data_IF_681012836039
#
_entry.id   IF_681012836039
#
_cell.length_a   1.000
_cell.length_b   1.000
_cell.length_c   1.000
_cell.angle_alpha   90.00
_cell.angle_beta   90.00
_cell.angle_gamma   90.00
#
_symmetry.space_group_name_H-M   'P 1'
#
loop_
_entity.id
_entity.type
_entity.pdbx_description
1 polymer ?
#
# COMPACT_ATOMS: atom_id res chain seq x y z
N UNK A 1 9.37 -10.42 -15.36
CA UNK A 1 10.98 -9.98 -14.25
C UNK A 1 11.23 -10.89 -13.39
N UNK A 2 12.49 -11.77 -13.04
CA UNK A 2 13.12 -12.12 -12.32
C UNK A 2 12.79 -11.32 -10.83
N UNK A 3 13.00 -12.06 -9.69
CA UNK A 3 13.11 -11.46 -8.21
C UNK A 3 14.15 -10.09 -8.28
N UNK A 4 15.15 -10.60 -9.36
CA UNK A 4 17.03 -9.98 -9.20
C UNK A 4 16.53 -8.68 -9.92
N UNK A 5 15.63 -8.60 -10.72
CA UNK A 5 15.62 -7.09 -11.73
C UNK A 5 14.71 -6.39 -10.92
N UNK A 6 13.97 -6.80 -10.47
CA UNK A 6 13.30 -6.16 -9.41
C UNK A 6 13.46 -5.66 -8.34
N UNK A 7 14.24 -6.23 -7.47
CA UNK A 7 15.54 -5.60 -6.41
C UNK A 7 16.06 -4.73 -6.88
N UNK A 8 16.78 -4.98 -8.21
CA UNK A 8 17.81 -3.92 -8.34
C UNK A 8 17.10 -2.43 -8.80
N UNK A 9 16.13 -2.53 -9.68
CA UNK A 9 15.48 -1.26 -10.22
C UNK A 9 15.04 -0.54 -9.37
N UNK A 10 14.81 -1.15 -7.74
CA UNK A 10 14.32 -0.30 -6.94
C UNK A 10 14.80 0.68 -5.89
N UNK A 11 16.42 -0.84 -5.97
CA UNK A 11 17.53 -0.06 -5.02
C UNK A 11 17.79 1.10 -5.76
N UNK A 12 18.00 1.01 -7.15
CA UNK A 12 18.50 2.24 -8.11
C UNK A 12 17.60 3.78 -7.93
N UNK A 13 16.40 3.76 -7.99
CA UNK A 13 15.48 4.35 -7.26
C UNK A 13 15.37 5.23 -6.20
N UNK A 14 15.60 4.19 -5.38
CA UNK A 14 15.56 5.31 -3.62
C UNK A 14 17.61 4.95 -3.37
N UNK A 15 18.05 4.41 -4.08
CA UNK A 15 19.68 5.34 -4.17
C UNK A 15 19.38 6.80 -4.91
N UNK A 16 18.57 6.84 -6.25
CA UNK A 16 18.03 8.48 -6.59
C UNK A 16 18.02 9.64 -5.85
N UNK A 17 16.31 8.99 -5.12
CA UNK A 17 15.64 9.74 -4.01
C UNK A 17 16.85 9.92 -2.81
N UNK A 18 17.51 9.38 -2.73
CA UNK A 18 18.41 9.54 -1.66
C UNK A 18 19.80 10.90 -1.89
N UNK A 19 20.27 10.73 -3.48
CA UNK A 19 20.79 11.83 -3.96
C UNK A 19 20.35 12.95 -4.41
N UNK A 20 18.65 12.84 -4.12
CA UNK A 20 18.08 14.41 -4.85
C UNK A 20 17.62 15.06 -3.11
N UNK A 21 18.20 14.33 -1.83
CA UNK A 21 18.33 14.89 -0.95
C UNK A 21 17.54 14.44 0.25
N UNK A 22 16.44 13.34 -0.25
CA UNK A 22 15.53 12.41 0.49
C UNK A 22 16.37 11.94 1.43
N UNK A 23 16.85 12.12 3.08
CA UNK A 23 17.77 12.34 3.62
C UNK A 23 16.93 10.68 4.71
N UNK A 24 15.70 10.73 4.59
CA UNK A 24 15.59 9.85 5.80
C UNK A 24 13.54 9.69 5.44
N UNK A 25 13.25 7.90 5.94
CA UNK A 25 12.03 7.86 5.11
C UNK A 25 11.33 7.29 6.35
N UNK A 26 9.85 7.70 7.25
CA UNK A 26 9.50 7.02 8.19
C UNK A 26 8.83 5.99 8.52
N UNK A 27 8.20 6.33 7.66
CA UNK A 27 7.43 4.87 6.86
C UNK A 27 7.10 4.86 5.19
N UNK A 28 7.50 3.06 5.19
CA UNK A 28 7.17 3.19 3.39
C UNK A 28 5.94 2.19 3.56
N UNK A 29 5.20 2.20 3.03
CA UNK A 29 3.55 1.57 2.53
C UNK A 29 4.18 0.65 1.09
N UNK A 30 4.62 -0.72 1.23
CA UNK A 30 4.26 -1.16 0.11
C UNK A 30 3.27 -2.19 -0.03
N UNK A 31 2.87 -2.51 -1.58
CA UNK A 31 2.35 -2.97 -2.55
C UNK A 31 2.32 -5.24 -1.97
N UNK A 32 3.37 -5.78 -1.41
CA UNK A 32 4.48 -7.00 -1.11
C UNK A 32 5.52 -7.48 -2.74
N UNK A 33 5.59 -6.36 -3.58
CA UNK A 33 6.83 -6.32 -4.58
C UNK A 33 7.90 -6.68 -3.91
N UNK A 34 8.08 -8.36 -4.54
CA UNK A 34 9.25 -9.16 -4.47
C UNK A 34 10.81 -7.68 -4.24
N UNK A 35 11.79 -7.84 -3.55
CA UNK A 35 13.25 -7.24 -3.57
C UNK A 35 12.63 -5.97 -3.30
N UNK A 36 11.27 -5.02 -3.02
CA UNK A 36 11.07 -3.65 -2.61
C UNK A 36 11.28 -3.51 -1.37
N UNK A 37 11.11 -4.41 0.00
CA UNK A 37 11.05 -3.78 0.85
C UNK A 37 12.80 -4.30 1.45
N UNK A 38 13.13 -5.16 0.97
CA UNK A 38 14.88 -5.48 0.50
C UNK A 38 15.82 -3.94 0.64
N UNK A 39 15.23 -3.32 -0.57
CA UNK A 39 15.57 -2.55 -1.39
C UNK A 39 15.42 -1.22 -0.23
N UNK A 40 14.59 -0.97 0.20
CA UNK A 40 13.87 0.03 0.66
C UNK A 40 15.19 0.25 2.48
N UNK A 41 15.07 -1.03 3.24
CA UNK A 41 15.80 -1.11 4.30
C UNK A 41 17.62 -1.22 4.05
N UNK A 42 17.91 -1.74 2.80
CA UNK A 42 18.98 -1.57 2.49
C UNK A 42 19.59 0.33 2.53
N UNK A 43 18.63 0.84 2.20
CA UNK A 43 19.20 2.45 1.50
C UNK A 43 18.58 3.13 3.16
N UNK A 44 17.66 3.10 3.37
CA UNK A 44 16.69 3.62 4.61
C UNK A 44 16.83 2.66 6.04
N UNK A 45 17.47 2.40 6.65
CA UNK A 45 17.32 1.17 7.70
C UNK A 45 16.23 1.54 8.61
N UNK A 46 16.30 2.96 8.83
CA UNK A 46 15.69 3.18 9.92
C UNK A 46 14.10 3.27 9.79
N UNK A 47 13.73 3.28 8.57
CA UNK A 47 12.25 3.41 7.68
C UNK A 47 11.77 2.00 7.98
N UNK A 48 10.18 2.57 8.56
CA UNK A 48 9.14 1.46 9.12
C UNK A 48 8.79 0.76 7.97
N UNK A 49 8.50 -0.36 7.59
CA UNK A 49 8.35 -1.18 6.13
C UNK A 49 6.78 -1.67 6.62
N UNK A 50 5.79 -1.19 6.04
CA UNK A 50 4.69 -2.10 6.24
C UNK A 50 3.74 -2.33 4.91
N UNK A 51 2.62 -3.41 4.98
CA UNK A 51 2.19 -4.09 4.12
C UNK A 51 0.93 -2.55 3.43
N UNK A 52 0.17 -2.04 2.17
CA UNK A 52 0.15 -1.23 2.32
C UNK A 52 -1.72 -1.87 2.14
N UNK A 53 -2.57 -0.95 3.40
CA UNK A 53 -3.87 -1.61 3.27
C UNK A 53 -4.76 -1.35 2.69
N UNK A 54 -4.80 -0.37 1.72
CA UNK A 54 -5.40 -0.22 0.18
C UNK A 54 -5.41 -1.25 -0.45
N UNK A 55 -3.95 -2.07 -0.75
CA UNK A 55 -3.94 -3.16 -1.81
C UNK A 55 -4.15 -4.19 -0.96
N UNK A 56 -4.19 -4.26 0.42
CA UNK A 56 -4.65 -5.56 0.97
C UNK A 56 -6.22 -5.71 0.90
N UNK A 57 -7.42 -4.67 1.16
CA UNK A 57 -8.46 -4.96 0.64
C UNK A 57 -8.74 -4.84 -0.47
N UNK A 58 -7.89 -3.81 -1.60
CA UNK A 58 -8.43 -4.37 -2.53
C UNK A 58 -8.21 -5.77 -3.30
N UNK A 59 -7.18 -6.08 -2.79
CA UNK A 59 -7.09 -8.00 -3.04
C UNK A 59 -7.98 -8.66 -2.60
N UNK A 60 -8.27 -8.36 -1.17
CA UNK A 60 -9.48 -9.17 -0.50
C UNK A 60 -10.98 -8.96 -1.27
N UNK A 61 -11.25 -7.49 -2.02
CA UNK A 61 -12.54 -7.24 -2.34
C UNK A 61 -12.70 -7.97 -3.77
N UNK A 62 -11.25 -8.53 -4.08
CA UNK A 62 -11.33 -9.38 -5.78
C UNK A 62 -12.42 -11.21 -5.78
N UNK A 63 -12.30 -11.31 -4.44
CA UNK A 63 -12.45 -12.82 -4.57
C UNK A 63 -14.11 -12.61 -3.57
N UNK A 64 -14.33 -11.34 -4.01
CA UNK A 64 -16.08 -10.87 -3.08
C UNK A 64 -16.94 -11.03 -4.19
N UNK A 65 -18.01 -11.67 -4.08
CA UNK A 65 -19.65 -11.27 -5.29
C UNK A 65 -19.63 -9.79 -4.90
N UNK A 66 -20.34 -8.87 -6.01
CA UNK A 66 -21.01 -7.33 -6.21
C UNK A 66 -21.93 -7.89 -4.85
N UNK A 67 -22.66 -8.59 -4.82
CA UNK A 67 -23.92 -8.58 -3.49
C UNK A 67 -23.29 -8.09 -2.04
N UNK A 68 -22.25 -9.01 -1.52
CA UNK A 68 -21.33 -9.03 -0.18
C UNK A 68 -20.53 -7.98 -0.70
N UNK A 69 -20.24 -7.07 -1.67
CA UNK A 69 -18.92 -6.58 -1.86
C UNK A 69 -18.98 -5.06 -0.60
N UNK A 70 -20.24 -4.64 -0.53
CA UNK A 70 -20.06 -3.35 0.09
C UNK A 70 -20.18 -4.02 1.99
N UNK A 71 -20.56 -4.86 2.49
CA UNK A 71 -20.45 -5.58 3.74
C UNK A 71 -19.19 -5.82 4.18
N UNK A 72 -18.88 -6.73 2.93
CA UNK A 72 -17.38 -6.91 3.28
C UNK A 72 -16.33 -6.30 3.62
N UNK A 73 -16.67 -5.21 2.49
CA UNK A 73 -15.47 -3.83 2.53
C UNK A 73 -15.59 -3.34 3.69
N UNK A 74 -16.88 -2.66 4.47
CA UNK A 74 -17.12 -2.33 5.57
C UNK A 74 -17.02 -3.05 6.86
N UNK A 75 -16.86 -4.27 6.90
CA UNK A 75 -15.86 -5.31 7.48
C UNK A 75 -14.81 -4.89 8.43
N UNK A 76 -14.05 -5.73 6.94
CA UNK A 76 -12.58 -5.22 6.59
C UNK A 76 -12.18 -3.62 7.03
N UNK A 77 -12.85 -2.80 6.73
CA UNK A 77 -13.19 -1.08 7.39
C UNK A 77 -12.69 -0.93 8.86
N UNK A 78 -13.29 -1.90 9.69
CA UNK A 78 -13.25 -1.93 11.12
C UNK A 78 -12.19 -2.28 11.55
N UNK A 79 -11.51 -3.50 10.97
CA UNK A 79 -10.58 -3.81 11.21
C UNK A 79 -8.95 -2.58 11.43
N UNK A 80 -9.06 -2.28 10.27
CA UNK A 80 -7.89 -1.26 10.38
C UNK A 80 -7.75 0.03 10.82
N UNK A 81 -9.33 0.27 11.09
CA UNK A 81 -9.68 1.80 11.76
C UNK A 81 -10.19 1.70 13.40
N UNK A 82 -9.83 0.39 13.68
CA UNK A 82 -10.08 -0.06 15.15
C UNK A 82 -8.87 1.06 15.84
N UNK A 83 -9.13 1.44 17.20
CA UNK A 83 -8.04 2.22 17.88
C UNK A 83 -6.51 1.81 18.52
N UNK A 84 -7.17 0.28 18.95
CA UNK A 84 -6.01 -0.77 19.27
C UNK A 84 -5.72 -1.68 18.47
N UNK A 85 -4.37 -2.72 18.39
CA UNK A 85 -3.93 -3.66 17.95
C UNK A 85 -5.50 -4.61 18.06
N UNK A 86 -5.76 -4.63 19.60
CA UNK A 86 -5.87 -5.80 20.14
C UNK A 86 -7.98 -5.61 19.65
N UNK A 87 -8.00 -4.65 19.74
CA UNK A 87 -9.77 -4.40 18.41
C UNK A 87 -9.71 -4.79 17.42
N UNK A 88 -8.79 -4.43 16.51
CA UNK A 88 -8.02 -4.52 15.44
C UNK A 88 -8.31 -6.08 15.05
N UNK A 89 -7.58 -6.82 15.99
CA UNK A 89 -7.72 -8.43 16.33
C UNK A 89 -9.07 -9.02 16.57
N UNK A 90 -10.07 -8.78 17.47
CA UNK A 90 -11.25 -8.90 17.61
C UNK A 90 -12.19 -8.60 16.24
N UNK A 91 -12.23 -7.49 15.56
CA UNK A 91 -12.30 -6.99 14.46
C UNK A 91 -12.05 -8.51 13.48
N UNK A 92 -10.89 -8.88 12.92
CA UNK A 92 -10.49 -9.75 12.33
C UNK A 92 -11.01 -11.11 12.63
N UNK A 93 -11.36 -11.11 13.94
CA UNK A 93 -12.13 -12.81 14.28
C UNK A 93 -13.14 -12.95 13.80
N UNK A 94 -14.12 -11.57 14.13
CA UNK A 94 -15.31 -11.76 14.23
C UNK A 94 -15.64 -11.69 12.35
N UNK A 95 -14.53 -10.85 11.57
CA UNK A 95 -14.85 -10.97 10.23
C UNK A 95 -15.03 -12.35 9.52
N UNK A 96 -13.66 -13.37 10.50
CA UNK A 96 -13.87 -14.87 10.20
C UNK A 96 -15.09 -15.73 10.34
N UNK A 97 -15.66 -15.63 11.14
CA UNK A 97 -17.10 -16.08 11.69
C UNK A 97 -18.17 -15.66 10.85
N UNK A 98 -18.01 -14.30 10.46
CA UNK A 98 -19.24 -13.87 9.38
C UNK A 98 -19.13 -14.28 8.25
N UNK A 99 -18.12 -14.63 7.20
CA UNK A 99 -17.33 -14.66 6.14
C UNK A 99 -16.78 -16.01 5.70
N UNK A 100 -16.18 -16.65 6.85
CA UNK A 100 -14.98 -17.79 6.07
C UNK A 100 -15.89 -18.75 5.65
N UNK A 101 -16.90 -18.72 5.37
CA UNK A 101 -17.91 -20.09 4.89
C UNK A 101 -17.90 -19.89 3.66
N UNK A 102 -17.80 -18.63 3.18
CA UNK A 102 -17.93 -18.11 1.79
C UNK A 102 -16.46 -17.64 1.34
N UNK A 103 -15.45 -16.67 2.21
CA UNK A 103 -14.52 -16.32 2.04
C UNK A 103 -13.25 -16.13 2.72
N UNK A 104 -13.16 -17.65 2.63
CA UNK A 104 -11.79 -17.94 3.93
C UNK A 104 -10.59 -17.89 3.52
N UNK A 105 -10.31 -17.34 2.33
CA UNK A 105 -8.65 -16.86 1.81
C UNK A 105 -8.78 -15.63 2.33
N UNK A 106 -9.53 -14.51 2.28
CA UNK A 106 -9.32 -13.53 3.15
C UNK A 106 -8.61 -13.24 4.32
N UNK A 107 -9.94 -14.07 5.11
CA UNK A 107 -9.34 -13.78 6.96
C UNK A 107 -7.91 -14.60 7.05
N UNK A 108 -7.53 -15.57 6.21
CA UNK A 108 -5.60 -16.31 6.40
C UNK A 108 -5.17 -15.35 5.64
N UNK A 109 -5.06 -14.54 4.75
CA UNK A 109 -4.32 -13.78 4.02
C UNK A 109 -4.39 -12.65 4.96
N UNK A 110 -5.42 -11.75 5.54
CA UNK A 110 -4.55 -11.10 6.94
C UNK A 110 -4.14 -11.92 8.05
N UNK A 111 -4.96 -12.84 8.47
CA UNK A 111 -3.62 -13.43 9.90
C UNK A 111 -2.59 -13.37 9.13
N UNK A 112 -1.98 -14.45 7.56
CA UNK A 112 -0.47 -14.51 7.04
C UNK A 112 0.37 -12.77 7.55
N UNK A 113 -0.02 -11.96 6.96
CA UNK A 113 0.11 -10.98 6.70
C UNK A 113 0.37 -9.74 8.11
N UNK A 114 -0.05 -10.21 9.02
CA UNK A 114 -0.97 -9.58 10.28
C UNK A 114 0.58 -8.68 11.01
N UNK A 115 1.22 -9.46 11.14
CA UNK A 115 2.65 -8.41 11.16
C UNK A 115 3.59 -7.35 10.70
N UNK A 116 2.65 -7.46 9.25
CA UNK A 116 3.18 -6.59 8.28
C UNK A 116 2.42 -5.52 7.56
N UNK A 117 1.11 -5.65 8.58
CA UNK A 117 -0.03 -4.31 8.12
C UNK A 117 -0.76 -3.90 9.76
N UNK A 118 -0.21 -4.35 10.62
CA UNK A 118 -0.41 -3.71 11.98
C UNK A 118 0.73 -2.73 12.47
N UNK A 119 2.28 -2.09 11.80
CA UNK A 119 3.09 -1.16 12.30
C UNK A 119 2.42 0.09 12.49
N UNK A 120 1.53 0.47 11.91
CA UNK A 120 0.80 1.47 12.19
C UNK A 120 0.21 2.06 13.05
N UNK A 121 -0.36 1.22 13.69
CA UNK A 121 -1.30 1.05 14.96
C UNK A 121 0.25 1.83 16.19
N UNK A 122 0.93 1.86 15.98
CA UNK A 122 1.65 2.63 16.76
C UNK A 122 1.98 4.11 16.74
N UNK A 123 1.29 4.42 15.48
CA UNK A 123 0.90 6.26 15.29
C UNK A 123 -0.08 6.64 15.70
N UNK A 124 -0.28 7.72 15.47
CA UNK A 124 -1.15 8.66 16.68
C UNK A 124 -2.29 8.57 15.20
N UNK A 125 -3.44 8.62 15.21
CA UNK A 125 -4.68 8.55 14.57
C UNK A 125 -4.87 9.65 13.40
N UNK A 126 -3.94 10.89 13.38
CA UNK A 126 -3.78 11.26 12.32
C UNK A 126 -2.96 10.73 11.37
N UNK A 127 -1.43 10.14 12.17
CA UNK A 127 -0.44 9.54 11.13
C UNK A 127 -1.24 7.98 10.30
N UNK A 128 -2.26 7.39 11.05
CA UNK A 128 -2.58 6.49 10.78
C UNK A 128 -3.82 6.57 9.67
N UNK A 129 -4.36 7.80 9.79
CA UNK A 129 -5.46 8.23 8.61
C UNK A 129 -4.74 8.57 7.63
N UNK A 130 -3.32 8.92 7.25
CA UNK A 130 -2.41 9.19 6.05
C UNK A 130 -2.16 7.98 5.27
N UNK A 131 -1.81 6.84 6.06
CA UNK A 131 -1.30 5.82 5.74
C UNK A 131 -2.13 4.70 5.09
N UNK A 132 -3.82 4.94 5.53
CA UNK A 132 -4.58 3.75 4.85
C UNK A 132 -5.65 4.50 3.94
N UNK A 133 -5.31 6.17 3.73
CA UNK A 133 -6.24 6.95 2.62
C UNK A 133 -5.35 7.23 1.55
N UNK A 134 -5.37 6.86 0.43
CA UNK A 134 -4.71 7.43 -0.87
C UNK A 134 -5.15 8.37 -1.57
N UNK A 135 -6.31 9.23 -0.97
CA UNK A 135 -6.76 10.35 -2.18
C UNK A 135 -6.07 11.27 -2.21
N UNK A 136 -4.28 11.34 -2.04
CA UNK A 136 -3.34 11.99 -2.22
C UNK A 136 -3.22 11.50 -3.53
N UNK A 137 -2.04 10.70 -2.87
CA UNK A 137 -1.56 9.56 -4.12
C UNK A 137 -2.32 8.99 -5.24
N UNK A 138 -3.87 8.89 -5.15
CA UNK A 138 -4.64 8.43 -6.30
C UNK A 138 -4.97 9.52 -6.94
N UNK A 139 -5.09 10.95 -6.24
CA UNK A 139 -5.40 12.22 -6.96
C UNK A 139 -4.25 12.25 -8.01
N UNK A 140 -3.17 12.48 -8.10
CA UNK A 140 -2.27 12.54 -8.53
C UNK A 140 -1.79 11.64 -9.38
N UNK A 141 -1.95 10.29 -9.19
CA UNK A 141 -1.75 9.61 -10.69
C UNK A 141 -2.94 9.25 -11.21
N UNK A 142 -3.82 9.82 -10.90
CA UNK A 142 -5.20 10.42 -11.46
C UNK A 142 -5.08 11.63 -12.95
N UNK A 143 -4.50 12.88 -12.24
CA UNK A 143 -3.98 13.58 -13.25
C UNK A 143 -2.77 13.57 -13.75
N UNK A 144 -1.82 12.57 -13.28
CA UNK A 144 -0.68 12.18 -14.57
C UNK A 144 -1.28 11.18 -15.27
N UNK A 145 -2.22 10.35 -14.99
CA UNK A 145 -2.88 9.96 -16.65
C UNK A 145 -3.74 10.39 -17.01
N UNK A 146 -4.30 11.32 -17.14
CA UNK A 146 -5.38 11.83 -18.00
C UNK A 146 -3.90 13.04 -18.54
N UNK A 147 -3.32 13.20 -18.16
CA UNK A 147 -1.93 14.12 -19.10
C UNK A 147 -1.77 12.85 -19.53
N UNK A 148 -1.09 11.78 -19.38
CA UNK A 148 -0.17 10.63 -19.97
C UNK A 148 -1.18 10.13 -21.02
N UNK A 149 -2.15 10.25 -20.95
CA UNK A 149 -3.85 9.63 -21.87
C UNK A 149 -4.03 10.58 -22.90
N UNK A 150 -3.64 12.17 -22.71
CA UNK A 150 -4.15 13.22 -23.65
C UNK A 150 -3.43 13.15 -24.57
N UNK A 151 -2.03 13.12 -24.46
CA UNK A 151 -0.76 13.40 -25.04
C UNK A 151 -0.12 12.23 -25.82
N UNK A 152 -0.64 11.14 -25.82
CA UNK A 152 -0.57 9.53 -26.10
C UNK A 152 1.17 8.75 -26.69
N UNK A 153 2.00 10.01 -26.64
CA UNK A 153 3.53 9.67 -26.80
C UNK A 153 4.66 11.75 -26.47
N UNK A 154 5.11 11.02 -25.77
CA UNK A 154 6.78 12.48 -25.61
C UNK A 154 6.97 12.02 -26.41
N UNK A 155 7.88 13.21 -27.07
CA UNK A 155 8.79 12.99 -27.96
C UNK A 155 10.22 13.33 -27.33
N UNK A 156 10.17 12.96 -25.99
CA UNK A 156 11.55 12.78 -25.29
C UNK A 156 11.46 12.99 -23.74
N UNK A 157 12.23 12.50 -23.14
CA UNK A 157 11.92 11.83 -21.55
C UNK A 157 12.23 13.58 -20.75
N UNK A 158 13.08 14.14 -21.30
CA UNK A 158 12.67 15.77 -20.79
C UNK A 158 11.86 16.56 -21.25
N UNK A 159 10.86 16.21 -22.14
CA UNK A 159 9.72 17.01 -22.41
C UNK A 159 8.64 15.92 -21.63
N UNK A 160 8.58 15.05 -20.97
CA UNK A 160 7.51 14.36 -20.07
C UNK A 160 8.37 15.05 -18.50
N UNK A 161 9.65 15.78 -18.48
CA UNK A 161 9.75 16.33 -16.98
C UNK A 161 9.57 17.23 -16.81
N UNK A 162 9.34 18.37 -17.97
CA UNK A 162 8.99 19.66 -18.23
C UNK A 162 7.24 19.66 -17.91
N UNK A 163 6.81 18.85 -18.17
CA UNK A 163 4.80 18.74 -18.21
C UNK A 163 4.94 18.68 -16.61
N UNK A 164 5.89 17.79 -15.72
CA UNK A 164 5.92 17.41 -14.50
C UNK A 164 6.20 18.73 -13.43
N UNK A 165 7.37 19.35 -13.44
CA UNK A 165 7.40 20.68 -13.03
C UNK A 165 6.45 21.65 -12.72
N UNK A 166 6.39 21.41 -11.48
CA UNK A 166 5.09 22.57 -10.95
C UNK A 166 6.36 23.32 -9.73
#
# INVERSE_FOLDING_TARGET
MSQNEGAKFWLQVLTELKNRGVQDLFIACVDGLPGFEEAITSIYPQAQVQLCIVHMVRNSLKYVTYKDRKAVAADLKAIYRAATIEEAEQHLANFAQTWDEKYAPISRAWHQQWERVTPFFAYPPEIRKVIYTTNAIESLNSSIRKIIKTRRAFPSDEAALNQFAI
#
